data_IF_383579292235
#
_entry.id   IF_383579292235
#
_cell.length_a   1.000
_cell.length_b   1.000
_cell.length_c   1.000
_cell.angle_alpha   90.00
_cell.angle_beta   90.00
_cell.angle_gamma   90.00
#
_symmetry.space_group_name_H-M   'P 1'
#
loop_
_entity.id
_entity.type
_entity.pdbx_description
1 polymer ?
#
# COMPACT_ATOMS: atom_id res chain seq x y z
N UNK A 1 -12.69 4.45 -22.25
CA UNK A 1 -13.77 3.49 -21.91
C UNK A 1 -13.28 3.08 -20.82
N UNK A 2 -14.10 2.96 -19.75
CA UNK A 2 -13.42 2.14 -18.19
C UNK A 2 -12.97 0.52 -18.63
N UNK A 3 -12.66 -0.07 -17.69
CA UNK A 3 -12.09 -1.80 -17.37
C UNK A 3 -13.17 -1.83 -16.41
N UNK A 4 -13.71 -2.82 -16.94
CA UNK A 4 -15.35 -3.65 -15.98
C UNK A 4 -14.97 -5.14 -15.50
N UNK A 5 -15.03 -5.14 -14.62
CA UNK A 5 -14.83 -6.59 -14.13
C UNK A 5 -16.28 -7.19 -13.54
N UNK A 6 -16.91 -7.74 -13.83
CA UNK A 6 -18.52 -8.30 -13.17
C UNK A 6 -17.69 -9.40 -11.90
N UNK A 7 -17.73 -9.23 -10.45
CA UNK A 7 -17.37 -9.93 -9.79
C UNK A 7 -18.42 -10.98 -9.50
N UNK A 8 -19.71 -10.61 -9.20
CA UNK A 8 -21.04 -11.28 -9.63
C UNK A 8 -22.55 -10.87 -10.12
N UNK A 9 -23.61 -11.03 -9.79
CA UNK A 9 -24.38 -10.62 -10.35
C UNK A 9 -24.94 -9.32 -10.05
N UNK A 10 -24.74 -8.80 -8.48
CA UNK A 10 -24.75 -7.30 -8.01
C UNK A 10 -23.66 -6.76 -8.19
N UNK A 11 -22.71 -7.07 -8.23
CA UNK A 11 -21.36 -5.89 -8.30
C UNK A 11 -19.96 -5.93 -9.35
N UNK A 12 -19.96 -5.42 -9.88
CA UNK A 12 -19.01 -4.64 -10.67
C UNK A 12 -18.07 -4.06 -10.39
N UNK A 13 -16.47 -4.33 -10.22
CA UNK A 13 -15.51 -3.57 -9.97
C UNK A 13 -15.04 -2.92 -11.15
N UNK A 14 -14.53 -1.49 -10.87
CA UNK A 14 -13.93 -1.20 -12.14
C UNK A 14 -12.07 -0.67 -11.89
N UNK A 15 -11.54 -0.67 -12.81
CA UNK A 15 -10.11 -1.00 -12.35
C UNK A 15 -9.82 0.77 -12.21
N UNK A 16 -9.22 1.31 -11.33
CA UNK A 16 -9.05 2.67 -11.50
C UNK A 16 -7.58 2.99 -12.45
N UNK A 17 -7.65 4.03 -12.89
CA UNK A 17 -6.63 4.55 -14.09
C UNK A 17 -5.41 4.73 -13.11
N UNK A 18 -4.30 5.16 -13.79
CA UNK A 18 -3.14 5.65 -13.56
C UNK A 18 -3.04 7.09 -13.13
N UNK A 19 -3.77 8.06 -12.96
CA UNK A 19 -4.54 9.18 -12.72
C UNK A 19 -5.07 9.33 -11.17
N UNK A 20 -5.99 8.31 -11.23
CA UNK A 20 -6.96 7.88 -10.16
C UNK A 20 -5.75 7.38 -9.01
N UNK A 21 -4.70 6.72 -9.40
CA UNK A 21 -4.09 5.92 -8.65
C UNK A 21 -3.01 7.03 -8.02
N UNK A 22 -2.46 8.12 -8.95
CA UNK A 22 -2.03 9.20 -8.44
C UNK A 22 -2.34 10.09 -7.04
N UNK A 23 -3.78 10.45 -7.80
CA UNK A 23 -4.47 10.98 -6.43
C UNK A 23 -4.32 10.15 -5.41
N UNK A 24 -4.97 9.32 -5.35
CA UNK A 24 -4.76 8.02 -4.00
C UNK A 24 -3.68 7.96 -3.83
N UNK A 25 -2.58 7.96 -4.24
CA UNK A 25 -1.39 7.61 -3.55
C UNK A 25 -1.07 9.22 -2.55
N UNK A 26 -1.41 10.42 -3.27
CA UNK A 26 -1.40 11.44 -2.42
C UNK A 26 -2.03 11.71 -1.40
N UNK A 27 -3.52 11.53 -1.56
CA UNK A 27 -3.94 11.27 0.09
C UNK A 27 -3.77 10.41 1.06
N UNK A 28 -3.21 8.83 0.48
CA UNK A 28 -2.71 8.35 1.47
C UNK A 28 -1.54 8.84 1.85
N UNK A 29 -0.53 9.59 1.23
CA UNK A 29 0.55 10.26 1.39
C UNK A 29 0.41 10.91 2.90
N UNK A 30 -0.60 11.94 2.41
CA UNK A 30 -0.73 13.19 3.46
C UNK A 30 -1.64 12.52 4.79
N UNK A 31 -2.57 11.37 4.55
CA UNK A 31 -3.15 11.33 6.08
C UNK A 31 -1.87 10.48 6.53
N UNK A 32 -1.21 9.94 5.77
CA UNK A 32 0.10 9.13 6.76
C UNK A 32 1.00 10.07 7.47
N UNK A 33 1.07 11.43 6.93
CA UNK A 33 1.71 12.57 7.26
C UNK A 33 1.31 13.08 8.43
N UNK A 34 -0.17 13.09 8.48
CA UNK A 34 -0.96 13.78 9.60
C UNK A 34 -1.02 13.13 11.09
N UNK A 35 -0.66 12.07 10.70
CA UNK A 35 -0.58 10.82 12.08
C UNK A 35 0.41 11.21 13.49
N UNK A 36 -0.20 11.09 14.86
CA UNK A 36 0.53 11.43 15.41
C UNK A 36 1.13 10.29 16.42
N UNK A 37 0.92 8.77 15.96
CA UNK A 37 1.91 8.13 15.94
C UNK A 37 2.85 7.36 15.33
N UNK A 38 3.99 6.70 15.28
CA UNK A 38 4.48 5.86 14.17
C UNK A 38 3.80 5.66 12.93
N UNK A 39 4.87 5.45 12.39
CA UNK A 39 4.07 4.88 11.13
C UNK A 39 4.81 5.06 9.82
N UNK A 40 4.25 3.51 9.04
CA UNK A 40 5.49 3.55 8.03
C UNK A 40 3.93 2.47 6.96
N UNK A 41 4.51 2.55 5.66
CA UNK A 41 3.85 2.27 4.56
C UNK A 41 4.74 1.26 4.16
N UNK A 42 3.93 0.07 3.75
CA UNK A 42 4.71 -0.83 3.03
C UNK A 42 3.78 -0.93 1.59
N UNK A 43 5.30 -1.05 0.75
CA UNK A 43 4.18 -1.36 -0.96
C UNK A 43 4.51 -3.26 -1.43
N UNK A 44 3.39 -3.76 -1.83
CA UNK A 44 3.92 -4.58 -2.54
C UNK A 44 4.04 -4.62 -4.01
N UNK A 45 5.42 -4.94 -4.60
CA UNK A 45 6.07 -4.23 -5.75
C UNK A 45 5.19 -5.26 -6.91
N UNK A 46 4.36 -6.22 -7.13
CA UNK A 46 3.80 -7.42 -7.55
C UNK A 46 2.72 -7.41 -7.77
N UNK A 47 2.24 -6.32 -7.28
CA UNK A 47 0.46 -6.35 -7.33
C UNK A 47 0.07 -5.86 -6.22
N UNK A 48 -1.27 -5.48 -5.83
CA UNK A 48 -1.82 -4.88 -4.32
C UNK A 48 -3.13 -5.62 -4.86
N UNK A 49 -3.78 -6.24 -5.40
CA UNK A 49 -5.03 -7.51 -5.35
C UNK A 49 -4.63 -8.27 -6.16
N UNK A 50 -5.57 -9.67 -5.64
CA UNK A 50 -5.81 -10.89 -6.50
C UNK A 50 -5.94 -10.16 -7.46
N UNK A 51 -6.46 -9.31 -8.57
CA UNK A 51 -6.96 -9.97 -9.81
C UNK A 51 -5.95 -8.77 -10.48
N UNK A 52 -4.78 -8.48 -9.61
CA UNK A 52 -3.66 -6.95 -10.30
C UNK A 52 -2.25 -7.90 -10.06
N UNK A 53 -2.30 -8.76 -10.21
CA UNK A 53 -1.10 -9.57 -11.25
C UNK A 53 -1.18 -10.00 -12.39
N UNK A 54 0.33 -10.48 -13.05
CA UNK A 54 0.56 -11.17 -14.38
C UNK A 54 -0.64 -11.87 -15.02
N UNK A 55 -1.76 -12.04 -15.72
CA UNK A 55 -2.22 -12.31 -16.41
C UNK A 55 -3.86 -12.44 -16.58
N UNK A 56 -4.09 -11.31 -15.41
CA UNK A 56 -5.69 -11.16 -14.22
C UNK A 56 -6.23 -9.39 -15.00
N UNK A 57 -7.41 -9.83 -14.81
CA UNK A 57 -7.83 -8.47 -15.79
C UNK A 57 -7.48 -7.38 -15.23
N UNK A 58 -7.27 -7.12 -13.88
CA UNK A 58 -6.73 -5.62 -13.33
C UNK A 58 -5.59 -5.93 -13.34
N UNK A 59 -4.39 -6.62 -13.94
CA UNK A 59 -3.15 -5.97 -13.96
C UNK A 59 -2.60 -4.75 -14.87
N UNK A 60 -2.06 -3.71 -14.14
CA UNK A 60 -1.53 -2.17 -14.87
C UNK A 60 -0.25 -1.87 -13.87
N UNK A 61 1.01 -2.17 -14.51
CA UNK A 61 1.65 -1.85 -14.01
C UNK A 61 2.33 -0.46 -13.70
N UNK A 62 1.44 0.52 -14.73
CA UNK A 62 1.75 1.88 -14.68
C UNK A 62 0.65 2.72 -13.58
N UNK A 63 -0.22 1.59 -13.58
CA UNK A 63 -1.20 2.21 -12.28
C UNK A 63 -0.98 1.92 -11.11
N UNK A 64 -0.43 0.74 -11.14
CA UNK A 64 0.69 0.63 -9.91
C UNK A 64 1.74 1.72 -9.45
N UNK A 65 2.69 1.66 -10.32
CA UNK A 65 3.51 2.82 -10.34
C UNK A 65 3.14 4.13 -9.97
N UNK A 66 2.00 4.78 -10.72
CA UNK A 66 1.86 5.95 -10.54
C UNK A 66 1.12 5.53 -9.32
N UNK A 67 0.57 4.98 -8.28
CA UNK A 67 0.58 5.09 -7.01
C UNK A 67 1.72 5.08 -5.81
N UNK A 68 2.44 4.38 -6.19
CA UNK A 68 3.90 3.93 -5.28
C UNK A 68 4.74 5.43 -5.65
N UNK A 69 4.53 5.78 -7.00
CA UNK A 69 5.72 7.16 -6.92
C UNK A 69 4.44 8.49 -6.65
N UNK A 70 3.21 8.06 -6.81
CA UNK A 70 2.74 9.59 -5.44
C UNK A 70 3.26 9.66 -3.94
N UNK A 71 3.01 8.34 -3.65
CA UNK A 71 3.45 7.83 -2.11
C UNK A 71 4.85 8.26 -1.50
N UNK A 72 5.52 7.82 -2.50
CA UNK A 72 7.08 8.23 -2.75
C UNK A 72 7.12 9.81 -2.18
N UNK A 73 6.91 10.83 -3.32
CA UNK A 73 7.14 12.30 -3.50
C UNK A 73 6.38 12.55 -2.44
N UNK A 74 5.17 12.55 -2.05
CA UNK A 74 3.80 12.98 -1.19
C UNK A 74 4.18 12.79 0.43
N UNK A 75 5.18 11.46 0.56
CA UNK A 75 5.25 10.71 2.43
C UNK A 75 6.52 11.64 2.75
N UNK A 76 6.47 11.68 4.28
CA UNK A 76 7.38 12.07 4.92
C UNK A 76 7.47 11.05 5.78
N UNK A 77 6.79 9.86 6.16
CA UNK A 77 6.99 8.13 6.47
C UNK A 77 7.39 7.49 6.01
N UNK A 78 8.51 6.73 6.80
CA UNK A 78 9.26 5.69 6.19
C UNK A 78 8.43 5.05 5.28
N UNK A 79 9.11 4.30 3.87
CA UNK A 79 8.41 3.15 3.01
C UNK A 79 9.53 2.39 3.06
N UNK A 80 8.62 0.63 3.42
CA UNK A 80 9.21 -0.44 2.75
C UNK A 80 8.72 -1.04 1.41
N UNK A 81 9.63 -1.53 0.83
CA UNK A 81 9.38 -2.22 -0.61
C UNK A 81 9.84 -3.28 -0.09
N UNK A 82 8.44 -4.66 -1.01
CA UNK A 82 8.72 -5.70 -0.40
C UNK A 82 8.33 -6.19 -2.51
N UNK A 83 9.57 -6.98 -2.68
CA UNK A 83 9.52 -7.49 -4.20
C UNK A 83 8.30 -8.82 -3.95
N UNK A 84 7.14 -8.63 -3.73
CA UNK A 84 5.87 -9.42 -3.48
C UNK A 84 4.77 -9.19 -4.02
N UNK A 85 3.88 -10.15 -4.34
CA UNK A 85 2.69 -9.36 -4.59
C UNK A 85 1.90 -9.59 -3.08
N UNK A 86 0.75 -8.56 -2.90
CA UNK A 86 -0.02 -8.45 -1.49
C UNK A 86 -0.05 -9.44 -0.58
N UNK A 87 -0.60 -10.91 -1.98
CA UNK A 87 -0.90 -11.84 -1.29
C UNK A 87 0.48 -12.95 -0.95
N UNK A 88 1.31 -12.07 -0.84
CA UNK A 88 1.79 -13.35 -0.77
C UNK A 88 2.43 -13.34 0.59
N UNK A 89 3.24 -14.91 1.08
CA UNK A 89 3.02 -15.03 2.81
C UNK A 89 4.49 -14.17 2.99
N UNK A 90 5.66 -14.20 2.54
CA UNK A 90 6.20 -12.97 2.81
C UNK A 90 6.14 -11.75 3.06
N UNK A 91 5.17 -11.26 2.08
CA UNK A 91 4.31 -9.92 2.00
C UNK A 91 3.83 -9.22 3.78
N UNK A 92 2.97 -10.52 3.98
CA UNK A 92 2.25 -10.34 5.13
C UNK A 92 3.44 -10.71 6.51
N UNK A 93 4.60 -11.77 6.05
CA UNK A 93 5.55 -11.50 7.31
C UNK A 93 6.06 -10.54 7.47
N UNK A 94 6.49 -9.69 6.29
CA UNK A 94 6.95 -8.48 6.44
C UNK A 94 5.80 -7.04 7.30
N UNK A 95 5.29 -7.22 6.66
CA UNK A 95 3.88 -6.49 7.66
C UNK A 95 3.86 -6.53 8.95
N UNK A 96 3.77 -7.75 9.19
CA UNK A 96 4.56 -8.15 11.10
C UNK A 96 4.98 -8.05 11.50
N UNK A 97 6.51 -8.05 11.08
CA UNK A 97 7.77 -7.91 11.25
C UNK A 97 8.06 -6.19 11.62
N UNK A 98 7.62 -5.22 10.40
CA UNK A 98 7.62 -3.82 10.41
C UNK A 98 6.75 -3.55 11.88
N UNK A 99 5.75 -4.50 11.88
CA UNK A 99 4.59 -3.74 13.36
C UNK A 99 5.04 -3.81 14.69
N UNK A 100 5.55 -5.48 14.78
CA UNK A 100 6.21 -5.60 16.20
C UNK A 100 7.52 -5.08 16.60
N UNK A 101 8.23 -4.24 15.35
CA UNK A 101 9.10 -3.76 15.51
C UNK A 101 8.76 -2.53 15.99
N UNK A 102 7.68 -2.07 15.35
CA UNK A 102 7.31 -0.55 15.99
C UNK A 102 6.65 -0.76 17.61
N UNK A 103 5.76 -1.69 17.81
CA UNK A 103 5.23 -2.01 19.09
C UNK A 103 6.77 -1.88 20.02
N UNK A 104 7.52 -2.77 19.96
CA UNK A 104 8.95 -2.43 20.92
C UNK A 104 9.92 -1.01 21.17
N UNK A 105 9.77 -0.85 20.22
CA UNK A 105 10.61 0.46 20.00
C UNK A 105 10.09 1.33 20.73
N UNK A 106 8.53 1.29 20.80
CA UNK A 106 7.62 2.44 21.38
C UNK A 106 7.44 2.00 23.17
N UNK A 107 7.48 1.16 23.49
CA UNK A 107 7.39 0.50 24.90
C UNK A 107 8.72 1.13 25.56
N UNK A 108 10.05 0.96 25.37
CA UNK A 108 11.18 1.37 25.48
C UNK A 108 11.09 3.05 25.66
N UNK A 109 10.34 3.45 24.92
CA UNK A 109 10.81 5.37 25.08
C UNK A 109 9.72 5.68 25.81
N UNK A 110 8.72 5.16 26.72
CA UNK A 110 7.61 5.46 27.86
C UNK A 110 8.58 5.06 28.82
N UNK A 111 9.41 4.12 29.18
CA UNK A 111 10.18 3.56 30.58
C UNK A 111 11.40 4.37 30.42
N UNK A 112 11.90 5.08 29.53
CA UNK A 112 13.50 5.71 29.61
C UNK A 112 13.31 7.55 29.94
N UNK A 113 11.64 7.78 30.34
CA UNK A 113 11.33 9.33 30.48
C UNK A 113 10.69 9.26 32.12
N UNK A 114 10.41 8.09 33.00
CA UNK A 114 10.28 7.91 34.07
C UNK A 114 11.48 7.63 34.84
#
# INVERSE_FOLDING_TARGET
ARNLYEHNPTVTLMRTTAEENARLGEVIAQKANAARGPVKIILPLRGISAIDAVGQPFYDPAATAALFEAIRRHTSVEIKEVDAHINDPQFAASIVAEFMGMLHTSVRRTDALA
#
